data_IF_372565703321
#
_entry.id   IF_372565703321
#
_cell.length_a   1.000
_cell.length_b   1.000
_cell.length_c   1.000
_cell.angle_alpha   90.00
_cell.angle_beta   90.00
_cell.angle_gamma   90.00
#
_symmetry.space_group_name_H-M   'P 1'
#
loop_
_entity.id
_entity.type
_entity.pdbx_description
1 polymer ?
#
# COMPACT_ATOMS: atom_id res chain seq x y z
N UNK A 1 -4.74 10.00 17.88
CA UNK A 1 -5.56 8.48 18.00
C UNK A 1 -6.64 8.84 17.41
N UNK A 2 -7.22 9.69 16.87
CA UNK A 2 -8.74 9.99 16.45
C UNK A 2 -8.66 10.79 15.76
N UNK A 3 -7.85 11.27 14.95
CA UNK A 3 -7.32 12.78 14.21
C UNK A 3 -6.27 12.77 13.56
N UNK A 4 -5.76 11.58 13.33
CA UNK A 4 -4.27 11.34 12.62
C UNK A 4 -4.63 11.45 11.48
N UNK A 5 -4.35 12.93 10.55
CA UNK A 5 -4.43 13.80 9.72
C UNK A 5 -2.66 13.98 9.64
N UNK A 6 -2.20 12.97 10.15
CA UNK A 6 -0.32 13.17 10.02
C UNK A 6 -0.38 12.27 8.50
N UNK A 7 0.18 12.32 7.85
CA UNK A 7 1.08 11.66 6.47
C UNK A 7 2.06 10.45 7.28
N UNK A 8 1.42 9.56 8.38
CA UNK A 8 2.22 8.68 9.00
C UNK A 8 0.61 7.69 9.62
N UNK A 9 -0.45 8.33 8.83
CA UNK A 9 -1.57 7.37 8.99
C UNK A 9 -0.75 5.29 8.63
N UNK A 10 -1.08 4.66 10.24
CA UNK A 10 -0.47 2.71 9.59
C UNK A 10 -1.01 2.23 9.29
N UNK A 11 -1.96 2.55 8.61
CA UNK A 11 -3.51 1.38 8.11
C UNK A 11 -4.31 0.99 9.48
N UNK A 12 -4.47 1.53 10.33
CA UNK A 12 -5.16 0.88 11.15
C UNK A 12 -6.50 1.62 11.37
N UNK A 13 -7.27 1.09 11.21
CA UNK A 13 -8.63 1.11 11.35
C UNK A 13 -9.87 -0.02 11.91
N UNK A 14 -10.78 0.28 13.02
CA UNK A 14 -11.86 -0.17 12.74
C UNK A 14 -12.99 -0.26 11.96
N UNK A 15 -13.26 0.56 10.89
CA UNK A 15 -13.77 0.32 10.08
C UNK A 15 -12.57 0.34 8.54
N UNK A 16 -13.51 -1.00 8.41
CA UNK A 16 -12.58 -2.09 6.78
C UNK A 16 -13.80 -2.40 6.09
N UNK A 17 -13.68 -1.54 4.95
CA UNK A 17 -14.42 -1.53 4.02
C UNK A 17 -13.76 -2.55 2.90
N UNK A 18 -14.05 -3.48 1.99
CA UNK A 18 -13.67 -4.39 0.99
C UNK A 18 -11.83 -4.84 1.04
N UNK A 19 -11.69 -5.45 2.60
CA UNK A 19 -10.22 -5.32 2.54
C UNK A 19 -9.57 -4.31 2.94
N UNK A 20 -9.87 -2.90 3.04
CA UNK A 20 -9.14 -1.28 3.23
C UNK A 20 -10.07 -0.71 4.31
N UNK A 21 -8.49 -0.52 5.43
CA UNK A 21 -8.81 0.01 6.74
C UNK A 21 -9.56 1.37 5.97
N UNK A 22 -10.50 1.89 6.79
CA UNK A 22 -10.71 3.56 6.27
C UNK A 22 -10.44 4.05 7.40
N UNK A 23 -9.79 5.26 7.17
CA UNK A 23 -9.45 6.80 8.48
C UNK A 23 -10.68 7.05 9.01
N UNK A 24 -10.68 7.54 10.28
CA UNK A 24 -11.95 8.40 10.50
C UNK A 24 -12.12 9.38 10.06
N UNK A 25 -11.14 10.23 9.88
CA UNK A 25 -11.64 11.30 8.90
C UNK A 25 -12.77 11.11 7.86
N UNK A 26 -13.03 9.70 7.20
CA UNK A 26 -13.92 9.61 6.21
C UNK A 26 -15.19 8.91 7.14
N UNK A 27 -15.09 8.55 7.93
CA UNK A 27 -16.28 7.39 8.30
C UNK A 27 -17.72 8.69 8.07
N UNK A 28 -17.40 9.92 8.93
CA UNK A 28 -18.81 10.76 8.59
C UNK A 28 -19.32 10.69 7.10
N UNK A 29 -18.49 10.69 5.98
CA UNK A 29 -18.55 10.80 4.96
C UNK A 29 -19.34 9.31 4.21
N UNK A 30 -18.70 8.05 4.41
CA UNK A 30 -18.97 6.49 4.73
C UNK A 30 -20.32 6.73 5.23
N UNK A 31 -21.06 7.21 6.23
CA UNK A 31 -21.70 7.07 6.93
C UNK A 31 -22.95 8.03 6.28
N UNK A 32 -22.61 9.76 5.80
CA UNK A 32 -23.66 10.03 5.40
C UNK A 32 -23.50 9.79 3.62
N UNK A 33 -23.08 9.42 2.93
CA UNK A 33 -23.46 8.78 1.68
C UNK A 33 -24.75 8.32 1.75
N UNK A 34 -25.93 9.17 0.83
CA UNK A 34 -26.90 8.54 0.78
C UNK A 34 -27.06 7.07 0.08
N UNK A 35 -27.33 6.10 0.66
CA UNK A 35 -27.71 4.87 -0.41
C UNK A 35 -29.06 4.36 -0.66
N UNK A 36 -29.25 4.04 -1.99
CA UNK A 36 -30.20 3.19 -2.45
C UNK A 36 -29.97 1.81 -2.91
N UNK A 37 -29.73 0.98 -1.61
CA UNK A 37 -29.13 -0.09 -1.77
C UNK A 37 -27.56 -1.17 -0.54
N UNK A 38 -27.01 -2.18 -1.18
CA UNK A 38 -26.39 -2.53 -0.32
C UNK A 38 -25.05 -1.87 0.62
N UNK A 39 -24.96 -1.18 1.60
CA UNK A 39 -24.16 -0.89 2.20
C UNK A 39 -22.73 -0.44 2.07
N UNK A 40 -22.26 -1.27 1.91
CA UNK A 40 -20.64 -1.55 1.45
C UNK A 40 -20.15 -1.05 0.03
N UNK A 41 -21.22 -1.46 -0.86
CA UNK A 41 -20.43 -1.47 -2.61
C UNK A 41 -20.87 -0.10 -2.44
N UNK A 42 -21.65 0.44 -2.77
CA UNK A 42 -21.50 1.68 -2.81
C UNK A 42 -21.13 2.77 -2.49
N UNK A 43 -20.80 2.83 -1.44
CA UNK A 43 -20.19 3.56 -0.07
C UNK A 43 -18.57 3.95 -0.32
N UNK A 44 -18.11 2.59 -1.02
CA UNK A 44 -16.27 1.96 -0.99
C UNK A 44 -16.23 3.17 -2.25
N UNK A 45 -17.46 2.62 -3.62
CA UNK A 45 -17.25 3.67 -4.60
C UNK A 45 -16.93 5.56 -4.59
N UNK A 46 -17.70 6.04 -4.11
CA UNK A 46 -17.59 7.20 -3.22
C UNK A 46 -16.44 7.16 -2.92
N UNK A 47 -15.82 6.93 -1.68
CA UNK A 47 -14.74 6.47 -0.91
C UNK A 47 -13.58 6.37 -1.46
N UNK A 48 -13.30 5.45 -2.46
CA UNK A 48 -12.42 4.83 -3.36
C UNK A 48 -10.91 6.47 -3.51
N UNK A 49 -11.60 7.08 -4.00
CA UNK A 49 -10.56 8.06 -4.81
C UNK A 49 -9.94 8.67 -3.37
N UNK A 50 -11.08 9.53 -2.74
CA UNK A 50 -10.49 10.05 -1.22
C UNK A 50 -9.28 8.87 -0.57
N UNK A 51 -9.64 7.84 -0.33
CA UNK A 51 -8.64 6.95 0.17
C UNK A 51 -7.08 6.82 -0.67
N UNK A 52 -7.50 6.43 -1.88
CA UNK A 52 -6.12 6.48 -2.40
C UNK A 52 -5.15 7.89 -2.24
N UNK A 53 -6.05 9.12 -2.20
CA UNK A 53 -5.28 10.59 -2.32
C UNK A 53 -4.42 10.58 -0.75
N UNK A 54 -4.85 9.47 0.28
CA UNK A 54 -3.98 9.74 1.49
C UNK A 54 -3.51 8.71 1.75
N UNK A 55 -3.77 7.59 1.01
CA UNK A 55 -3.04 6.54 0.80
C UNK A 55 -1.49 6.94 -0.27
N UNK A 56 -1.90 7.78 -1.27
CA UNK A 56 -0.50 8.75 -1.75
C UNK A 56 0.45 9.84 -0.77
N UNK A 57 -0.42 10.49 -0.10
CA UNK A 57 0.38 11.35 0.72
C UNK A 57 0.97 10.83 2.01
N UNK A 58 0.28 9.32 2.54
CA UNK A 58 1.17 8.19 2.97
C UNK A 58 2.69 7.90 2.31
N UNK A 59 2.23 7.06 1.38
CA UNK A 59 3.87 6.91 0.91
C UNK A 59 4.73 7.87 0.21
N UNK A 60 4.28 9.11 -0.36
CA UNK A 60 5.21 10.59 -0.11
C UNK A 60 5.49 10.86 1.31
N UNK A 61 5.17 10.80 2.31
CA UNK A 61 6.02 11.04 3.29
C UNK A 61 6.70 9.60 3.65
N UNK A 62 6.62 8.75 3.67
CA UNK A 62 7.70 7.87 3.85
C UNK A 62 8.78 7.91 3.00
N UNK A 63 8.37 7.90 2.34
CA UNK A 63 9.75 8.24 1.01
C UNK A 63 10.76 9.28 1.33
N UNK A 64 10.34 10.50 1.80
CA UNK A 64 10.59 11.78 2.55
C UNK A 64 11.43 11.44 3.21
N UNK A 65 10.88 10.35 4.03
CA UNK A 65 12.21 10.22 5.60
C UNK A 65 13.09 9.51 5.44
N UNK A 66 13.43 9.10 3.77
CA UNK A 66 14.43 8.54 3.63
C UNK A 66 15.29 9.64 3.16
N UNK A 67 15.41 10.94 2.99
CA UNK A 67 15.98 11.97 2.78
C UNK A 67 16.78 12.45 4.12
N UNK A 68 17.67 13.63 4.36
CA UNK A 68 17.94 14.27 5.54
C UNK A 68 16.95 15.69 5.61
N UNK A 69 16.33 15.84 4.00
CA UNK A 69 15.55 17.24 4.00
C UNK A 69 14.26 17.21 3.03
N UNK A 70 12.70 17.76 2.98
CA UNK A 70 12.07 18.21 1.83
C UNK A 70 13.06 18.68 0.75
N UNK A 71 13.92 19.26 0.50
CA UNK A 71 15.17 19.86 -0.32
C UNK A 71 15.55 18.35 -0.78
N UNK A 72 16.12 17.39 -0.25
CA UNK A 72 17.72 17.19 -0.64
C UNK A 72 16.06 15.56 -1.30
N UNK A 73 14.93 15.54 -1.02
CA UNK A 73 13.82 14.41 -1.41
C UNK A 73 13.47 15.23 -2.86
N UNK A 74 12.88 16.22 -2.83
CA UNK A 74 12.77 16.80 -4.12
C UNK A 74 13.69 17.15 -5.36
N UNK A 75 15.29 17.24 -5.03
CA UNK A 75 16.16 17.46 -5.98
C UNK A 75 16.97 16.12 -6.26
N UNK A 76 16.51 15.03 -5.54
CA UNK A 76 16.99 13.89 -6.04
C UNK A 76 15.63 13.20 -7.17
N UNK A 77 14.38 13.42 -7.19
CA UNK A 77 13.42 13.01 -7.60
C UNK A 77 13.66 14.34 -8.87
N UNK A 78 14.04 15.29 -9.10
CA UNK A 78 14.56 16.25 -10.37
C UNK A 78 15.68 16.55 -10.72
N UNK A 79 15.51 15.83 -12.01
CA UNK A 79 16.43 15.77 -12.87
C UNK A 79 17.24 16.98 -13.81
N UNK A 80 16.62 18.30 -12.87
CA UNK A 80 17.42 19.36 -13.49
C UNK A 80 16.58 20.68 -12.87
N UNK A 81 16.30 21.64 -13.35
CA UNK A 81 16.32 23.11 -12.91
C UNK A 81 14.94 23.16 -12.25
N UNK A 82 14.07 22.21 -12.38
CA UNK A 82 12.62 22.40 -12.12
C UNK A 82 12.52 21.16 -11.68
N UNK A 83 11.47 21.46 -10.22
CA UNK A 83 11.02 20.03 -9.52
C UNK A 83 9.59 19.40 -9.96
N UNK A 84 9.66 17.97 -9.92
CA UNK A 84 8.59 17.34 -10.56
C UNK A 84 7.48 17.64 -9.67
N UNK A 85 6.37 17.63 -10.46
CA UNK A 85 5.42 17.46 -10.10
C UNK A 85 4.81 16.21 -9.21
N UNK A 86 3.78 16.66 -8.67
CA UNK A 86 3.65 15.83 -7.46
C UNK A 86 2.70 14.01 -8.14
N UNK A 87 2.41 14.41 -9.30
CA UNK A 87 2.00 12.92 -9.56
C UNK A 87 3.02 12.46 -10.59
N UNK A 88 3.96 12.62 -11.03
CA UNK A 88 5.38 12.51 -11.33
C UNK A 88 6.14 11.77 -10.35
N UNK A 89 6.01 12.05 -9.22
CA UNK A 89 6.83 12.22 -7.84
C UNK A 89 6.05 10.28 -7.63
N UNK A 90 4.71 10.58 -7.61
CA UNK A 90 3.85 9.48 -7.01
C UNK A 90 4.49 7.81 -8.32
N UNK A 91 4.36 8.60 -9.15
CA UNK A 91 4.78 7.46 -10.33
C UNK A 91 6.19 7.22 -10.03
N UNK A 92 6.98 8.12 -9.66
CA UNK A 92 8.23 7.24 -10.26
C UNK A 92 8.42 6.45 -8.20
N UNK A 93 7.74 6.71 -7.47
CA UNK A 93 7.35 6.08 -6.08
C UNK A 93 7.32 4.74 -6.23
N UNK A 94 5.69 4.33 -7.38
CA UNK A 94 4.98 3.61 -7.70
C UNK A 94 6.20 2.32 -8.45
N UNK A 95 7.32 3.07 -9.24
CA UNK A 95 8.11 1.92 -10.33
C UNK A 95 9.03 1.68 -9.34
N UNK A 96 9.26 2.58 -8.29
CA UNK A 96 10.73 1.73 -7.63
C UNK A 96 9.90 0.74 -6.36
N UNK A 97 9.00 0.82 -6.19
CA UNK A 97 7.81 0.07 -5.46
C UNK A 97 8.15 -1.11 -5.96
N UNK A 98 7.46 -1.43 -7.56
CA UNK A 98 7.36 -2.13 -8.49
C UNK A 98 8.97 -2.53 -8.37
N UNK A 99 9.93 -2.83 -9.22
CA UNK A 99 11.26 -2.74 -9.00
C UNK A 99 11.58 -3.77 -7.78
N UNK A 100 11.59 -3.25 -6.61
CA UNK A 100 11.73 -3.50 -5.62
C UNK A 100 11.00 -4.93 -5.34
N UNK A 101 9.27 -5.19 -5.61
CA UNK A 101 8.54 -5.85 -5.06
C UNK A 101 9.22 -7.31 -6.33
N UNK A 102 9.55 -6.89 -7.77
CA UNK A 102 9.88 -7.83 -8.48
C UNK A 102 11.34 -8.65 -8.42
N UNK A 103 12.03 -7.72 -7.70
CA UNK A 103 13.67 -8.13 -7.10
C UNK A 103 13.40 -8.89 -5.55
N UNK A 104 12.55 -8.74 -4.88
CA UNK A 104 12.36 -9.82 -3.76
C UNK A 104 11.18 -11.44 -4.14
N UNK A 105 10.40 -11.20 -5.16
CA UNK A 105 9.90 -12.50 -5.79
C UNK A 105 11.02 -13.02 -6.57
N UNK A 106 12.00 -12.34 -7.49
CA UNK A 106 13.59 -13.21 -7.66
C UNK A 106 14.05 -13.74 -6.60
N UNK A 107 14.42 -12.99 -5.62
CA UNK A 107 15.12 -13.74 -4.21
C UNK A 107 14.40 -14.88 -3.75
N UNK A 108 13.40 -14.86 -3.68
CA UNK A 108 12.11 -15.73 -3.30
C UNK A 108 11.98 -16.94 -4.50
N UNK A 109 12.45 -16.54 -5.33
CA UNK A 109 11.60 -17.71 -6.53
C UNK A 109 13.60 -18.70 -6.13
N UNK A 110 14.40 -17.86 -5.63
CA UNK A 110 16.28 -18.20 -5.97
C UNK A 110 15.97 -19.14 -4.91
N UNK A 111 15.58 -18.88 -3.75
CA UNK A 111 15.72 -19.47 -2.68
C UNK A 111 14.42 -20.66 -1.81
N UNK A 112 13.27 -20.62 -2.70
CA UNK A 112 12.35 -21.41 -2.65
C UNK A 112 12.33 -22.61 -3.17
N UNK A 113 12.77 -22.31 -4.50
CA UNK A 113 12.84 -23.07 -6.27
C UNK A 113 11.33 -23.80 -6.16
N UNK A 114 11.86 -25.32 -6.15
CA UNK A 114 10.46 -25.61 -6.46
C UNK A 114 9.23 -25.98 -5.39
N UNK A 115 9.52 -25.32 -3.89
CA UNK A 115 8.63 -25.52 -3.08
C UNK A 115 7.73 -23.70 -3.43
N UNK A 116 8.57 -22.62 -4.24
CA UNK A 116 7.75 -21.71 -4.51
C UNK A 116 6.74 -21.93 -4.46
N UNK A 117 5.68 -22.81 -5.13
CA UNK A 117 4.39 -22.64 -5.43
C UNK A 117 3.73 -23.04 -4.35
N UNK A 118 3.72 -23.78 -3.62
CA UNK A 118 3.44 -24.37 -2.12
C UNK A 118 3.94 -23.58 -0.99
N UNK A 119 4.51 -22.25 -1.30
CA UNK A 119 4.88 -21.19 -0.02
C UNK A 119 4.22 -20.27 -0.28
N UNK A 120 4.39 -19.58 -1.33
CA UNK A 120 3.70 -18.26 -1.99
C UNK A 120 2.15 -18.71 -3.04
N UNK A 121 1.13 -19.03 -1.67
CA UNK A 121 -0.15 -19.46 -2.28
C UNK A 121 -1.06 -18.89 -1.47
N UNK A 122 -2.33 -19.07 -1.46
CA UNK A 122 -3.00 -18.67 -0.57
C UNK A 122 -4.41 -20.13 -1.02
N UNK A 123 -5.30 -20.47 -0.10
CA UNK A 123 -6.37 -21.14 -0.08
C UNK A 123 -7.86 -20.61 -0.84
N UNK A 124 -8.31 -20.99 -1.51
CA UNK A 124 -9.79 -20.31 -2.65
C UNK A 124 -10.42 -21.66 -2.75
N UNK A 125 -11.94 -21.79 -1.81
CA UNK A 125 -12.59 -22.71 -1.98
C UNK A 125 -11.95 -24.49 -1.99
N UNK A 126 -10.99 -24.13 -1.07
CA UNK A 126 -10.15 -25.44 -0.97
C UNK A 126 -9.27 -26.26 -1.77
N UNK A 127 -8.77 -24.86 -2.80
CA UNK A 127 -8.16 -25.44 -3.45
C UNK A 127 -6.93 -24.61 -3.03
N UNK A 128 -5.80 -25.09 -3.25
CA UNK A 128 -4.48 -24.37 -3.21
C UNK A 128 -4.01 -23.32 -4.52
N UNK A 129 -3.73 -22.21 -4.41
CA UNK A 129 -3.52 -21.08 -5.69
C UNK A 129 -2.13 -20.72 -5.60
N UNK A 130 -1.47 -20.82 -6.28
CA UNK A 130 0.09 -19.91 -6.42
C UNK A 130 -0.20 -18.17 -6.52
N UNK A 131 0.25 -17.45 -5.92
CA UNK A 131 0.06 -15.94 -6.19
C UNK A 131 0.69 -15.41 -7.07
N UNK A 132 0.38 -14.89 -7.84
CA UNK A 132 1.10 -14.21 -9.03
C UNK A 132 1.38 -12.73 -9.47
N UNK A 133 0.76 -12.04 -8.46
CA UNK A 133 1.15 -10.91 -8.03
C UNK A 133 2.61 -10.75 -7.40
N UNK A 134 3.25 -9.36 -7.67
CA UNK A 134 4.97 -9.72 -6.98
C UNK A 134 3.98 -9.28 -5.63
N UNK A 135 3.55 -7.86 -5.66
CA UNK A 135 3.27 -7.53 -4.11
C UNK A 135 2.70 -8.22 -3.15
N UNK A 136 1.85 -9.20 -3.26
CA UNK A 136 1.31 -10.01 -2.65
C UNK A 136 2.59 -11.58 -2.43
N UNK A 137 3.74 -11.51 -3.44
CA UNK A 137 4.25 -12.57 -3.17
C UNK A 137 5.72 -11.82 -1.99
N UNK A 138 5.88 -10.54 -2.32
CA UNK A 138 6.87 -9.96 -1.88
C UNK A 138 6.48 -9.59 -0.26
N UNK A 139 5.41 -9.16 0.13
CA UNK A 139 4.51 -9.22 1.07
C UNK A 139 4.66 -10.50 2.21
N UNK A 140 4.56 -11.45 1.93
CA UNK A 140 4.57 -12.95 2.46
C UNK A 140 5.97 -12.92 2.48
N UNK A 141 6.88 -13.02 1.65
CA UNK A 141 8.45 -13.06 1.30
C UNK A 141 8.80 -12.64 3.20
N UNK A 142 8.55 -10.84 2.82
CA UNK A 142 8.55 -10.15 4.17
C UNK A 142 8.41 -10.81 5.76
N UNK A 143 6.93 -11.67 5.62
CA UNK A 143 6.30 -11.33 6.70
C UNK A 143 7.20 -13.23 7.30
N UNK A 144 7.52 -14.24 6.13
CA UNK A 144 8.22 -15.43 6.66
C UNK A 144 9.63 -14.76 7.40
N UNK A 145 9.86 -13.69 6.77
CA UNK A 145 11.59 -13.59 7.23
C UNK A 145 11.97 -12.39 8.38
N UNK A 146 10.49 -11.97 8.87
CA UNK A 146 10.26 -11.07 9.76
C UNK A 146 10.67 -9.93 9.48
N UNK A 147 11.11 -9.36 7.92
CA UNK A 147 11.30 -8.24 7.56
C UNK A 147 10.29 -6.88 7.26
N UNK A 148 10.29 -6.63 8.90
CA UNK A 148 9.43 -5.26 8.81
C UNK A 148 8.97 -4.53 7.99
N UNK A 149 8.02 -4.48 6.96
CA UNK A 149 7.36 -3.77 5.85
C UNK A 149 6.85 -2.43 6.78
N UNK A 150 8.19 -1.77 6.52
CA UNK A 150 7.80 0.17 6.77
C UNK A 150 6.32 0.33 6.38
N UNK A 151 6.18 -0.21 5.25
CA UNK A 151 5.09 0.15 4.28
C UNK A 151 3.54 -0.70 4.13
N UNK A 152 3.69 -2.31 5.31
CA UNK A 152 2.92 -3.37 5.20
C UNK A 152 2.84 -3.69 6.19
N UNK A 153 1.66 -2.53 7.39
CA UNK A 153 1.02 -2.90 8.36
C UNK A 153 0.53 -3.39 8.29
N UNK A 154 0.96 -5.19 9.41
CA UNK A 154 0.17 -5.84 9.63
C UNK A 154 -1.60 -5.77 10.14
N UNK A 155 -2.44 -6.53 9.63
CA UNK A 155 -3.56 -6.66 10.52
C UNK A 155 -4.15 -8.35 10.48
N UNK A 156 -3.57 -8.90 11.30
CA UNK A 156 -4.65 -10.50 12.01
C UNK A 156 -5.88 -10.05 11.74
#
# INVERSE_FOLDING_TARGET
MWDDTSAFWKGFSYLIINSHPIPIIYWKEVYTSKCAGSWKVNHWQGMKGKYFEVKAGHVLAHAMRRYPSTKAFLDHYSGGSEPLGYTAILAKLADERSAENNRIVQLAKDEYGDSFASTFGYRRRGVWVPKTKAVDIARQYRDIHGIVDVLGGECE
#
